data_IF_462167105468
#
_entry.id   IF_462167105468
#
_cell.length_a   1.000
_cell.length_b   1.000
_cell.length_c   1.000
_cell.angle_alpha   90.00
_cell.angle_beta   90.00
_cell.angle_gamma   90.00
#
_symmetry.space_group_name_H-M   'P 1'
#
loop_
_entity.id
_entity.type
_entity.pdbx_description
1 polymer ?
#
# COMPACT_ATOMS: atom_id res chain seq x y z
N UNK A 1 14.28 -8.77 -4.25
CA UNK A 1 12.96 -9.06 -3.77
C UNK A 1 11.57 -8.61 -4.18
N UNK A 2 10.72 -9.02 -3.85
CA UNK A 2 9.18 -8.87 -3.91
C UNK A 2 8.62 -9.20 -2.69
N UNK A 3 8.14 -8.06 -2.31
CA UNK A 3 7.59 -8.52 -1.09
C UNK A 3 6.01 -8.15 -1.05
N UNK A 4 4.93 -9.10 -0.86
CA UNK A 4 3.87 -8.26 -0.95
C UNK A 4 2.88 -8.71 0.61
N UNK A 5 1.90 -7.82 1.58
CA UNK A 5 1.69 -7.44 2.42
C UNK A 5 -0.12 -7.31 1.83
N UNK A 6 -0.96 -8.06 2.20
CA UNK A 6 -2.42 -7.84 2.28
C UNK A 6 -3.36 -6.95 3.23
N UNK A 7 -4.34 -6.08 2.97
CA UNK A 7 -5.04 -5.25 3.62
C UNK A 7 -5.42 -5.78 5.19
N UNK A 8 -5.40 -7.05 5.28
CA UNK A 8 -5.42 -7.80 6.57
C UNK A 8 -4.20 -7.32 7.77
N UNK A 9 -2.80 -7.68 6.81
CA UNK A 9 -1.60 -7.65 7.65
C UNK A 9 -1.50 -6.21 7.87
N UNK A 10 -1.93 -5.24 7.56
CA UNK A 10 -1.76 -3.78 7.32
C UNK A 10 -3.01 -3.23 8.03
N UNK A 11 -3.64 -3.78 8.63
CA UNK A 11 -5.17 -3.07 9.06
C UNK A 11 -4.98 -1.79 9.89
N UNK A 12 -3.57 -1.82 10.87
CA UNK A 12 -3.71 -0.71 11.80
C UNK A 12 -2.20 -0.65 11.77
N UNK A 13 -2.09 0.32 12.61
CA UNK A 13 -0.65 0.88 13.12
C UNK A 13 0.09 0.20 13.80
N UNK A 14 -0.64 -1.01 14.73
CA UNK A 14 0.35 -1.60 15.24
C UNK A 14 0.99 -3.15 14.36
N UNK A 15 -0.10 -3.68 13.19
CA UNK A 15 -0.05 -4.42 12.63
C UNK A 15 1.06 -3.82 10.82
N UNK A 16 0.86 -2.68 11.43
CA UNK A 16 2.10 -2.09 9.95
C UNK A 16 3.73 -1.91 11.18
N UNK A 17 3.94 -2.07 12.28
CA UNK A 17 4.81 -1.93 12.85
C UNK A 17 5.44 -3.83 12.70
N UNK A 18 4.87 -4.78 12.96
CA UNK A 18 4.88 -5.97 12.40
C UNK A 18 5.34 -6.02 11.21
N UNK A 19 5.01 -5.72 10.01
CA UNK A 19 5.19 -5.73 8.79
C UNK A 19 6.58 -4.78 8.64
N UNK A 20 6.75 -3.82 9.42
CA UNK A 20 8.01 -3.13 9.11
C UNK A 20 9.38 -4.03 10.05
N UNK A 21 9.14 -4.58 10.62
CA UNK A 21 10.05 -5.33 11.49
C UNK A 21 10.48 -6.87 10.35
N UNK A 22 9.51 -7.43 9.99
CA UNK A 22 9.82 -8.71 8.91
C UNK A 22 10.43 -8.00 7.62
N UNK A 23 10.03 -6.80 7.28
CA UNK A 23 10.81 -5.95 6.04
C UNK A 23 12.36 -5.93 6.72
N UNK A 24 12.86 -5.29 7.92
CA UNK A 24 13.73 -4.75 8.48
C UNK A 24 14.83 -6.14 8.41
N UNK A 25 14.50 -7.13 8.71
CA UNK A 25 14.51 -8.94 8.93
C UNK A 25 15.02 -9.32 7.60
N UNK A 26 14.60 -9.35 6.26
CA UNK A 26 14.86 -9.61 4.79
C UNK A 26 15.55 -8.46 4.23
N UNK A 27 15.71 -7.01 4.80
CA UNK A 27 16.91 -6.01 4.30
C UNK A 27 18.17 -6.90 4.53
N UNK A 28 18.22 -7.05 6.38
CA UNK A 28 19.53 -7.37 6.60
C UNK A 28 19.96 -8.38 5.62
N UNK A 29 19.31 -9.36 5.74
CA UNK A 29 20.14 -10.43 4.53
C UNK A 29 19.94 -10.36 3.10
N UNK A 30 18.80 -9.38 2.84
CA UNK A 30 19.04 -9.09 0.89
C UNK A 30 19.39 -8.15 0.21
N UNK A 31 19.29 -6.92 0.96
CA UNK A 31 19.79 -5.58 0.50
C UNK A 31 18.60 -5.29 -0.24
N UNK A 32 17.82 -5.72 -1.12
CA UNK A 32 17.36 -4.71 -1.89
C UNK A 32 15.76 -5.19 -1.82
N UNK A 33 14.93 -4.59 -1.37
CA UNK A 33 13.34 -5.10 -1.23
C UNK A 33 12.66 -4.36 -1.89
N UNK A 34 11.61 -4.79 -2.64
CA UNK A 34 10.75 -3.93 -3.14
C UNK A 34 9.33 -4.54 -2.44
N UNK A 35 8.17 -3.69 -1.98
CA UNK A 35 7.52 -4.22 -0.63
C UNK A 35 6.12 -3.28 -1.75
N UNK A 36 5.37 -4.26 -1.74
CA UNK A 36 3.75 -4.24 -2.29
C UNK A 36 2.77 -4.01 -1.15
N UNK A 37 2.03 -3.09 -0.92
CA UNK A 37 0.92 -3.11 -0.14
C UNK A 37 -0.63 -3.05 -0.25
N UNK A 38 -1.30 -3.82 -0.02
CA UNK A 38 -2.96 -3.29 -0.11
C UNK A 38 -3.23 -1.76 1.01
N UNK A 39 -4.02 -1.21 0.82
CA UNK A 39 -5.07 -0.54 1.31
C UNK A 39 -5.31 -1.21 2.72
N UNK A 40 -5.31 -0.77 3.77
CA UNK A 40 -5.61 -1.08 5.28
C UNK A 40 -6.98 -1.89 5.85
N UNK A 41 -6.82 -2.95 6.08
CA UNK A 41 -8.31 -3.48 6.85
C UNK A 41 -9.32 -3.63 5.43
N UNK A 42 -10.21 -2.97 5.75
CA UNK A 42 -11.82 -2.89 4.40
C UNK A 42 -11.70 -1.30 3.79
N UNK A 43 -10.43 -0.55 3.60
CA UNK A 43 -10.28 0.59 3.43
C UNK A 43 -10.80 0.48 1.98
N UNK A 44 -10.50 -0.67 1.09
CA UNK A 44 -10.99 -1.00 -0.57
C UNK A 44 -12.65 -1.05 -0.72
N UNK A 45 -12.96 -2.00 0.17
CA UNK A 45 -14.35 -2.05 0.08
C UNK A 45 -15.41 -0.49 0.65
N UNK A 46 -14.25 0.14 1.80
CA UNK A 46 -15.15 1.03 1.70
C UNK A 46 -15.41 1.99 0.64
N UNK A 47 -14.19 2.28 0.15
CA UNK A 47 -14.23 3.26 -1.11
C UNK A 47 -15.04 2.70 -2.08
N UNK A 48 -14.80 1.55 -2.03
CA UNK A 48 -15.65 0.67 -3.58
C UNK A 48 -17.71 1.09 -3.21
N UNK A 49 -17.68 1.18 -2.09
CA UNK A 49 -19.12 1.47 -1.37
C UNK A 49 -19.49 2.96 -1.68
N UNK A 50 -18.66 3.18 -1.28
CA UNK A 50 -18.54 4.93 -1.51
C UNK A 50 -19.13 5.64 -3.04
N UNK A 51 -18.14 4.77 -3.84
CA UNK A 51 -18.02 4.93 -5.41
C UNK A 51 -20.26 4.42 -5.93
N UNK A 52 -19.83 3.23 -5.48
CA UNK A 52 -21.25 2.76 -5.90
C UNK A 52 -22.60 3.35 -5.57
N UNK A 53 -22.00 4.40 -4.32
CA UNK A 53 -23.73 5.57 -3.99
C UNK A 53 -23.77 6.72 -5.27
N UNK A 54 -22.54 6.93 -5.93
CA UNK A 54 -22.78 7.75 -6.78
C UNK A 54 -22.69 7.15 -8.36
N UNK A 55 -22.93 6.53 -8.61
CA UNK A 55 -23.35 6.05 -9.98
C UNK A 55 -23.90 4.17 -9.96
N UNK A 56 -24.89 3.60 -10.66
CA UNK A 56 -25.65 2.82 -11.25
C UNK A 56 -23.92 1.79 -12.15
N UNK A 57 -23.11 2.70 -12.93
CA UNK A 57 -22.40 2.06 -13.64
C UNK A 57 -21.04 2.11 -13.52
N UNK A 58 -20.65 1.18 -12.07
CA UNK A 58 -19.37 1.22 -11.93
C UNK A 58 -18.23 0.78 -13.17
N UNK A 59 -18.71 -0.63 -14.10
CA UNK A 59 -17.96 -1.08 -14.77
C UNK A 59 -17.61 0.29 -16.22
N UNK A 60 -18.31 1.35 -16.58
CA UNK A 60 -17.77 2.05 -17.42
C UNK A 60 -17.09 3.26 -16.61
N UNK A 61 -16.92 3.04 -15.19
CA UNK A 61 -15.59 3.96 -14.51
C UNK A 61 -14.88 3.31 -14.13
N UNK A 62 -14.19 2.35 -14.49
CA UNK A 62 -13.26 1.70 -13.86
C UNK A 62 -12.37 1.93 -13.85
N UNK A 63 -11.81 3.09 -14.72
CA UNK A 63 -10.50 3.69 -14.56
C UNK A 63 -10.60 4.46 -13.43
N UNK A 64 -11.09 5.35 -13.47
CA UNK A 64 -11.82 6.46 -12.19
C UNK A 64 -11.92 5.37 -10.73
N UNK A 65 -12.14 4.63 -10.99
CA UNK A 65 -12.58 3.23 -9.90
C UNK A 65 -10.98 3.33 -9.44
N UNK A 66 -10.47 2.90 -9.98
CA UNK A 66 -9.26 2.62 -9.60
C UNK A 66 -8.48 3.55 -9.33
N UNK A 67 -8.18 4.64 -9.54
CA UNK A 67 -7.59 5.72 -9.05
C UNK A 67 -7.86 6.30 -7.54
N UNK A 68 -9.23 5.94 -7.69
CA UNK A 68 -10.02 6.29 -6.10
C UNK A 68 -9.28 4.89 -5.32
N UNK A 69 -9.39 3.73 -5.62
CA UNK A 69 -9.12 2.52 -4.49
C UNK A 69 -7.42 2.95 -4.29
N UNK A 70 -6.77 3.44 -5.57
CA UNK A 70 -5.26 3.41 -5.44
C UNK A 70 -5.04 4.35 -3.89
N UNK A 71 -5.65 5.02 -3.80
CA UNK A 71 -5.41 6.44 -2.66
C UNK A 71 -5.54 5.40 -1.37
N UNK A 72 -5.94 4.60 -0.92
CA UNK A 72 -5.74 3.42 -0.02
C UNK A 72 -4.46 3.13 -0.12
N UNK A 73 -3.90 2.42 -0.73
CA UNK A 73 -2.59 2.32 -0.85
C UNK A 73 -1.63 2.85 -1.15
N UNK A 74 -2.12 4.07 -1.12
CA UNK A 74 -1.32 5.39 -1.05
C UNK A 74 -0.66 5.60 0.54
N UNK A 75 -1.80 5.57 1.20
CA UNK A 75 -2.02 5.40 2.64
C UNK A 75 -1.12 4.63 3.18
N UNK A 76 -1.22 3.16 2.86
CA UNK A 76 -0.47 2.34 3.34
C UNK A 76 1.16 2.68 3.47
N UNK A 77 1.29 2.60 2.28
CA UNK A 77 2.76 2.45 1.48
C UNK A 77 3.35 4.05 2.21
N UNK A 78 2.90 5.10 2.41
CA UNK A 78 3.49 6.46 3.26
C UNK A 78 3.46 6.12 4.86
N UNK A 79 2.85 5.58 5.32
CA UNK A 79 2.64 5.56 6.88
C UNK A 79 3.91 3.99 6.76
N UNK A 80 4.11 3.24 6.39
CA UNK A 80 5.09 2.25 6.18
C UNK A 80 6.48 2.91 5.88
N UNK A 81 6.46 3.89 4.55
CA UNK A 81 7.84 4.88 4.70
C UNK A 81 8.15 5.59 5.65
N UNK A 82 7.01 6.17 6.34
CA UNK A 82 7.20 7.13 7.78
C UNK A 82 8.18 6.29 8.26
N UNK A 83 7.36 5.44 8.91
CA UNK A 83 7.83 4.24 9.98
C UNK A 83 9.45 3.69 9.73
N UNK A 84 9.82 3.11 8.48
CA UNK A 84 10.88 2.69 8.32
C UNK A 84 12.35 3.99 8.52
N UNK A 85 11.47 4.82 7.45
CA UNK A 85 12.82 5.80 7.86
C UNK A 85 12.72 6.31 9.54
N UNK A 86 12.19 6.11 10.13
CA UNK A 86 11.78 7.01 11.55
C UNK A 86 12.99 5.74 12.35
N UNK A 87 13.11 4.59 11.82
CA UNK A 87 14.26 3.33 12.39
C UNK A 87 15.24 3.20 12.15
N UNK A 88 15.76 4.22 10.62
CA UNK A 88 16.70 4.42 10.25
C UNK A 88 16.70 3.25 9.02
N UNK A 89 15.98 2.72 8.59
CA UNK A 89 15.87 2.05 7.16
C UNK A 89 15.65 3.12 6.23
N UNK A 90 16.58 3.68 5.20
CA UNK A 90 15.90 4.38 4.41
C UNK A 90 14.86 4.31 3.66
N UNK A 91 13.68 4.74 2.89
CA UNK A 91 12.70 4.06 2.80
C UNK A 91 11.80 5.35 1.46
N UNK A 92 11.20 4.95 0.27
CA UNK A 92 10.69 5.91 -0.74
C UNK A 92 9.43 4.99 -1.16
N UNK A 93 8.20 5.62 -1.10
CA UNK A 93 7.05 5.57 -1.71
C UNK A 93 6.97 5.69 -2.99
N UNK A 94 6.15 4.86 -3.59
CA UNK A 94 5.95 5.55 -4.96
C UNK A 94 4.54 4.65 -5.20
N UNK A 95 3.95 5.87 -6.30
CA UNK A 95 2.69 5.50 -6.88
C UNK A 95 2.58 4.28 -7.91
N UNK A 96 1.97 3.99 -8.21
CA UNK A 96 1.53 2.64 -9.52
C UNK A 96 2.60 3.43 -10.67
N UNK A 97 2.00 4.81 -11.03
CA UNK A 97 2.64 5.36 -12.52
C UNK A 97 4.27 5.12 -11.79
N UNK A 98 4.78 6.01 -10.62
CA UNK A 98 5.81 6.22 -10.62
C UNK A 98 6.72 5.05 -10.07
N UNK A 99 6.56 3.99 -9.85
CA UNK A 99 6.62 2.50 -10.01
C UNK A 99 7.11 2.06 -11.23
N UNK A 100 5.88 2.05 -12.11
CA UNK A 100 5.89 1.42 -13.31
C UNK A 100 6.90 2.05 -14.16
N UNK A 101 7.36 3.57 -14.11
CA UNK A 101 7.74 4.54 -15.18
C UNK A 101 9.29 4.34 -14.60
N UNK A 102 10.15 3.82 -13.09
CA UNK A 102 11.17 3.95 -12.68
C UNK A 102 11.50 2.52 -12.43
N UNK A 103 10.97 1.45 -12.88
CA UNK A 103 11.34 0.38 -12.83
C UNK A 103 11.50 -0.43 -14.32
#
# INVERSE_FOLDING_TARGET
>A
IVVKFGGSSVADNEKLKTVANKIIDLYEKENNIVVVLSAQGKTTDKLLNEAKELTDNIKGNSRELDTLISTGEQVSISKLSILLNSLGYPAISLTGWQARNNY
#
